data_IF_479051439719
#
_entry.id   IF_479051439719
#
_cell.length_a   1.000
_cell.length_b   1.000
_cell.length_c   1.000
_cell.angle_alpha   90.00
_cell.angle_beta   90.00
_cell.angle_gamma   90.00
#
_symmetry.space_group_name_H-M   'P 1'
#
loop_
_entity.id
_entity.type
_entity.pdbx_description
1 polymer ?
#
# COMPACT_ATOMS: atom_id res chain seq x y z
N UNK A 1 -19.48 -3.30 -7.22
CA UNK A 1 -18.84 -3.37 -8.72
C UNK A 1 -17.77 -1.83 -7.96
N UNK A 2 -18.47 -0.82 -7.94
CA UNK A 2 -17.42 0.34 -8.62
C UNK A 2 -15.68 0.66 -8.01
N UNK A 3 -15.52 0.22 -6.51
CA UNK A 3 -14.45 0.44 -5.97
C UNK A 3 -13.13 -0.39 -6.60
N UNK A 4 -13.85 -1.53 -7.18
CA UNK A 4 -12.64 -2.71 -7.32
C UNK A 4 -12.14 -2.20 -8.69
N UNK A 5 -13.03 -1.94 -9.68
CA UNK A 5 -12.75 -1.65 -11.32
C UNK A 5 -12.57 -0.43 -11.81
N UNK A 6 -13.08 0.41 -10.41
CA UNK A 6 -11.62 1.77 -10.61
C UNK A 6 -10.57 1.94 -9.79
N UNK A 7 -11.09 2.09 -8.26
CA UNK A 7 -9.82 2.05 -7.09
C UNK A 7 -9.12 1.20 -7.25
N UNK A 8 -9.73 -0.62 -7.64
CA UNK A 8 -8.80 -2.06 -7.41
C UNK A 8 -8.00 -1.96 -8.57
N UNK A 9 -8.90 -2.16 -9.89
CA UNK A 9 -7.81 -1.83 -11.26
C UNK A 9 -6.76 -0.55 -10.96
N UNK A 10 -6.24 0.32 -10.69
CA UNK A 10 -5.71 1.11 -10.74
C UNK A 10 -4.25 1.07 -9.52
N UNK A 11 -4.76 0.65 -8.26
CA UNK A 11 -3.32 -0.25 -8.00
C UNK A 11 -3.11 -1.83 -8.26
N UNK A 12 -3.70 -2.30 -8.92
CA UNK A 12 -4.02 -3.98 -9.21
C UNK A 12 -2.33 -3.74 -9.92
N UNK A 13 -3.19 -3.27 -11.87
CA UNK A 13 -1.93 -2.93 -12.65
C UNK A 13 -0.89 -3.04 -12.28
N UNK A 14 -0.13 -1.40 -11.98
CA UNK A 14 0.91 -1.54 -11.39
C UNK A 14 1.99 -2.65 -10.80
N UNK A 15 1.02 -3.37 -9.40
CA UNK A 15 1.69 -4.61 -8.57
C UNK A 15 1.92 -5.17 -9.51
N UNK A 16 0.81 -5.48 -10.85
CA UNK A 16 1.55 -6.75 -11.88
C UNK A 16 2.04 -6.70 -12.49
N UNK A 17 2.76 -5.53 -12.66
CA UNK A 17 3.74 -5.02 -14.01
C UNK A 17 4.89 -5.07 -13.15
N UNK A 18 4.85 -5.15 -12.13
CA UNK A 18 6.18 -5.15 -11.16
C UNK A 18 6.21 -6.34 -10.92
N UNK A 19 5.70 -7.09 -11.00
CA UNK A 19 5.38 -8.51 -10.73
C UNK A 19 5.48 -8.53 -9.09
N UNK A 20 5.43 -7.74 -8.06
CA UNK A 20 5.22 -7.43 -6.59
C UNK A 20 4.43 -9.08 -6.01
N UNK A 21 5.81 -9.55 -5.16
CA UNK A 21 5.57 -10.68 -4.85
C UNK A 21 6.56 -11.00 -3.51
N UNK A 22 6.87 -12.08 -3.33
CA UNK A 22 7.75 -12.59 -2.09
C UNK A 22 9.33 -12.05 -2.21
N UNK A 23 9.64 -10.86 -0.89
CA UNK A 23 10.79 -10.33 -1.71
C UNK A 23 11.06 -9.16 -1.89
N UNK A 24 9.85 -8.66 -1.98
CA UNK A 24 9.67 -7.05 -2.49
C UNK A 24 8.80 -6.11 -1.34
N UNK A 25 9.38 -5.05 -1.31
CA UNK A 25 8.90 -4.26 -0.27
C UNK A 25 8.04 -2.59 -1.14
N UNK A 26 7.38 -2.65 -0.58
CA UNK A 26 6.58 -1.50 -1.55
C UNK A 26 6.21 -0.37 -0.67
N UNK A 27 6.19 0.56 -0.33
CA UNK A 27 5.80 1.70 -0.01
C UNK A 27 4.36 2.54 -0.49
N UNK A 28 2.95 2.15 0.55
CA UNK A 28 1.98 2.71 0.33
C UNK A 28 1.85 4.34 0.98
N UNK A 29 1.76 5.38 0.52
CA UNK A 29 1.31 6.62 0.85
C UNK A 29 0.11 6.91 0.39
N UNK A 30 -0.38 7.36 1.82
CA UNK A 30 -1.60 7.88 1.84
C UNK A 30 -3.00 6.66 2.51
N UNK A 31 -3.21 6.54 3.60
CA UNK A 31 -4.57 4.97 4.27
C UNK A 31 -5.97 5.91 3.86
N UNK A 32 -6.07 5.92 2.63
CA UNK A 32 -7.93 6.15 2.35
C UNK A 32 -8.68 4.50 1.43
N UNK A 33 -9.21 4.81 0.23
CA UNK A 33 -9.64 4.09 -0.05
C UNK A 33 -9.04 3.16 -1.14
N UNK A 34 -8.04 3.93 -1.96
CA UNK A 34 -7.17 3.36 -2.57
C UNK A 34 -5.94 2.27 -2.03
N UNK A 35 -5.74 3.22 -1.03
CA UNK A 35 -4.18 2.69 0.41
C UNK A 35 -4.73 1.29 1.00
N UNK A 36 -6.04 1.16 1.27
CA UNK A 36 -7.20 0.06 1.93
C UNK A 36 -6.58 -1.09 0.62
N UNK A 37 -6.64 -0.95 -0.36
CA UNK A 37 -6.67 -1.99 -1.70
C UNK A 37 -5.16 -1.96 -1.95
N UNK A 38 -4.41 -1.45 -1.69
CA UNK A 38 -2.84 -1.44 -1.91
C UNK A 38 -2.58 -2.52 -1.23
N UNK A 39 -2.98 -2.33 0.14
CA UNK A 39 -2.28 -3.07 1.47
C UNK A 39 -3.02 -4.39 0.87
N UNK A 40 -4.31 -4.44 0.94
CA UNK A 40 -4.73 -5.91 0.62
C UNK A 40 -4.01 -6.66 -0.76
N UNK A 41 -4.11 -5.94 -1.47
CA UNK A 41 -3.80 -6.63 -2.87
C UNK A 41 -2.41 -7.17 -2.71
N UNK A 42 -1.03 -6.24 -1.78
CA UNK A 42 -0.22 -6.58 -1.80
C UNK A 42 0.46 -7.89 -0.90
N UNK A 43 -0.39 -7.43 0.24
CA UNK A 43 -0.56 -8.78 1.48
C UNK A 43 -0.48 -10.04 0.72
N UNK A 44 -2.20 -10.11 -0.03
CA UNK A 44 -2.16 -11.19 -0.84
C UNK A 44 -0.99 -11.92 -1.79
N UNK A 45 0.09 -11.03 -2.82
CA UNK A 45 1.01 -11.51 -3.43
C UNK A 45 2.31 -11.22 -2.81
N UNK A 46 2.16 -11.83 -0.96
CA UNK A 46 3.02 -12.25 -0.29
C UNK A 46 4.23 -10.91 -0.09
N UNK A 47 3.97 -9.43 -0.63
CA UNK A 47 5.19 -8.50 -0.68
C UNK A 47 5.27 -7.87 0.94
N UNK A 48 6.47 -7.77 1.40
CA UNK A 48 6.26 -6.36 2.62
C UNK A 48 5.89 -5.12 2.19
N UNK A 49 4.71 -4.67 3.07
CA UNK A 49 3.88 -3.41 2.85
C UNK A 49 4.65 -2.23 3.90
N UNK A 50 4.64 -0.85 3.83
CA UNK A 50 5.09 -0.13 4.22
C UNK A 50 3.98 1.03 3.93
N UNK A 51 3.62 1.50 5.42
CA UNK A 51 2.41 2.58 4.95
C UNK A 51 2.89 4.17 5.35
N UNK A 52 2.98 4.96 4.67
CA UNK A 52 3.27 6.18 5.36
C UNK A 52 2.12 7.33 5.04
N UNK A 53 2.60 8.60 5.55
CA UNK A 53 1.28 9.41 5.08
C UNK A 53 2.01 10.97 5.35
N UNK A 54 1.72 11.50 4.18
CA UNK A 54 1.99 13.15 4.20
C UNK A 54 1.15 13.74 4.82
N UNK A 55 1.50 13.96 6.09
CA UNK A 55 1.20 14.88 7.53
C UNK A 55 2.01 16.15 7.35
N UNK A 56 1.82 17.20 7.82
CA UNK A 56 2.40 18.40 7.70
C UNK A 56 2.89 18.00 9.04
N UNK A 57 4.81 19.02 8.92
CA UNK A 57 5.14 18.46 10.12
C UNK A 57 5.55 19.63 11.12
N UNK A 58 3.83 20.23 11.49
CA UNK A 58 3.69 20.53 12.93
C UNK A 58 3.41 19.77 13.72
N UNK A 59 3.49 18.17 14.03
CA UNK A 59 3.59 17.57 14.85
C UNK A 59 4.53 16.51 14.50
N UNK A 60 5.45 16.49 16.03
CA UNK A 60 6.15 15.34 16.32
C UNK A 60 6.08 13.52 15.45
N UNK A 61 6.81 13.20 15.06
CA UNK A 61 6.94 11.84 14.28
C UNK A 61 6.06 12.01 13.00
N UNK A 62 7.29 11.33 12.49
CA UNK A 62 6.79 10.92 10.54
C UNK A 62 6.13 9.26 11.17
N UNK A 63 5.01 9.23 11.70
CA UNK A 63 4.38 7.66 12.15
C UNK A 63 4.79 6.81 10.92
N UNK A 64 5.45 6.55 10.50
CA UNK A 64 6.28 5.05 9.32
C UNK A 64 5.19 3.77 9.84
N UNK A 65 3.85 3.56 9.86
CA UNK A 65 3.62 2.35 9.87
C UNK A 65 3.63 1.06 9.10
N UNK A 66 5.24 0.71 9.38
CA UNK A 66 5.92 -0.52 9.24
C UNK A 66 4.66 -1.71 9.99
N UNK A 67 3.71 -2.28 8.58
CA UNK A 67 3.55 -3.42 10.00
C UNK A 67 4.63 -4.78 9.95
N UNK A 68 5.23 -3.85 10.88
CA UNK A 68 6.41 -5.09 11.59
C UNK A 68 5.88 -6.52 12.35
N UNK A 69 6.96 -7.69 12.08
CA UNK A 69 6.12 -8.71 12.30
C UNK A 69 6.57 -9.75 11.26
N UNK A 70 7.29 -10.54 11.34
CA UNK A 70 7.93 -11.80 10.07
C UNK A 70 7.88 -11.41 8.79
#
# INVERSE_FOLDING_TARGET
MAPLLCGGITVYTPLKRFNVGPGTTLCVLGMGGLGHLAIQFASAMGARVIVASAQKPSALTPRVWVRGGT
#
